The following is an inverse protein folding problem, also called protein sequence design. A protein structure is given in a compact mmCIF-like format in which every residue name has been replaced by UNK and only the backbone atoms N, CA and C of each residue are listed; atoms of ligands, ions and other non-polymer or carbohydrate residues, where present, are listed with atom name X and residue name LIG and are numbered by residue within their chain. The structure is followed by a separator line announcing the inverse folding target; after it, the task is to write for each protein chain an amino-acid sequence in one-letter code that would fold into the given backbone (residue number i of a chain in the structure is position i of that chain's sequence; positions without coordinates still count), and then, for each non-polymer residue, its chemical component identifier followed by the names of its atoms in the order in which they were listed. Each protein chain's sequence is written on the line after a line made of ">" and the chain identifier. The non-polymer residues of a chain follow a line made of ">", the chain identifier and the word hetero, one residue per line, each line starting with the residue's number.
data_IF_258221987307
#
_entry.id   IF_258221987307
#
_cell.length_a   1.000
_cell.length_b   1.000
_cell.length_c   1.000
_cell.angle_alpha   90.00
_cell.angle_beta   90.00
_cell.angle_gamma   90.00
#
_symmetry.space_group_name_H-M   'P 1'
#
loop_
_entity.id
_entity.type
_entity.pdbx_description
1 polymer ?
#
# COMPACT_ATOMS: atom_id res chain seq x y z
N UNK A 1 23.96 4.44 2.33
CA UNK A 1 23.42 3.12 2.48
C UNK A 1 21.68 3.63 3.26
N UNK A 2 20.93 2.59 3.02
CA UNK A 2 19.31 2.79 2.84
C UNK A 2 19.12 2.06 4.65
N UNK A 3 18.27 2.32 5.59
CA UNK A 3 17.97 1.37 6.55
C UNK A 3 16.12 2.19 6.92
N UNK A 4 15.64 0.97 7.03
CA UNK A 4 14.12 0.72 7.61
C UNK A 4 14.37 0.26 9.17
N UNK A 5 13.96 1.47 9.95
CA UNK A 5 13.95 1.75 11.17
C UNK A 5 12.34 1.45 11.83
N UNK A 6 12.52 0.15 12.79
CA UNK A 6 11.22 -0.35 13.52
C UNK A 6 11.27 0.00 14.72
N UNK A 7 10.12 -0.76 15.38
CA UNK A 7 10.39 -0.13 16.87
C UNK A 7 11.64 -0.62 17.49
N UNK A 8 11.81 -2.11 17.70
CA UNK A 8 13.14 -2.90 18.23
C UNK A 8 14.14 -2.99 17.64
N UNK A 9 14.19 -2.82 16.07
CA UNK A 9 15.11 -3.26 14.88
C UNK A 9 15.42 -2.18 14.18
N UNK A 10 16.33 -2.02 13.63
CA UNK A 10 16.84 -1.15 12.58
C UNK A 10 17.35 -2.33 11.45
N UNK A 11 16.73 -2.51 9.89
CA UNK A 11 16.64 -3.59 9.11
C UNK A 11 17.97 -2.63 7.82
N UNK A 12 19.13 -3.27 7.51
CA UNK A 12 19.62 -2.72 6.45
C UNK A 12 19.14 -3.17 4.91
N UNK A 13 18.77 -1.80 4.10
CA UNK A 13 17.85 -2.44 3.31
C UNK A 13 19.39 -2.32 2.39
N UNK A 14 20.10 -1.59 1.96
CA UNK A 14 20.89 -1.37 0.56
C UNK A 14 22.13 -0.74 1.44
N UNK A 15 23.27 -0.68 0.53
CA UNK A 15 24.61 -0.03 0.90
C UNK A 15 25.49 0.01 -0.77
N UNK A 16 25.17 1.34 -1.10
CA UNK A 16 25.25 1.96 -2.31
C UNK A 16 24.37 1.55 -3.35
N UNK A 17 24.64 0.89 -4.13
CA UNK A 17 23.89 0.62 -5.37
C UNK A 17 23.66 -1.23 -4.92
N UNK A 18 24.25 -1.96 -4.28
CA UNK A 18 23.83 -3.05 -3.82
C UNK A 18 22.41 -3.53 -2.69
N UNK A 19 21.94 -4.15 -3.26
CA UNK A 19 20.73 -4.19 -1.81
C UNK A 19 20.84 -5.62 -1.13
N UNK A 20 20.89 -5.50 0.29
CA UNK A 20 21.17 -6.69 1.04
C UNK A 20 19.39 -6.93 2.09
N UNK A 21 18.28 -5.98 1.61
CA UNK A 21 17.11 -6.95 2.19
C UNK A 21 16.78 -7.75 1.02
N UNK A 22 16.40 -8.87 2.21
CA UNK A 22 15.61 -10.09 1.21
C UNK A 22 14.23 -9.79 0.37
N UNK A 23 14.02 -8.93 0.43
CA UNK A 23 12.58 -8.58 -0.24
C UNK A 23 13.39 -8.04 -1.55
N UNK A 24 12.76 -8.69 -2.61
CA UNK A 24 12.94 -8.38 -4.42
C UNK A 24 12.65 -7.40 -4.62
N UNK A 25 10.86 -6.45 -3.52
CA UNK A 25 10.59 -5.27 -4.45
C UNK A 25 11.72 -4.01 -3.83
N UNK A 26 12.78 -4.22 -3.61
CA UNK A 26 13.78 -3.16 -2.93
C UNK A 26 14.84 -3.06 -3.73
N UNK A 27 14.65 -1.68 -4.46
CA UNK A 27 15.52 -1.05 -5.34
C UNK A 27 15.85 0.03 -5.17
N UNK A 28 17.33 0.06 -5.48
CA UNK A 28 18.14 1.59 -5.32
C UNK A 28 18.63 2.34 -6.70
N UNK A 29 18.25 3.34 -6.84
CA UNK A 29 19.34 4.03 -7.70
C UNK A 29 19.71 5.09 -7.98
N UNK A 30 20.75 5.43 -8.31
CA UNK A 30 21.85 6.59 -8.40
C UNK A 30 21.26 7.67 -9.22
N UNK A 31 20.76 9.29 -8.93
CA UNK A 31 20.56 10.16 -10.20
C UNK A 31 21.42 11.23 -9.59
N UNK A 32 22.33 11.44 -10.81
CA UNK A 32 23.56 12.04 -10.47
C UNK A 32 22.99 14.08 -10.36
N UNK A 33 23.52 14.83 -9.56
CA UNK A 33 24.12 14.81 -8.74
C UNK A 33 23.66 14.70 -7.20
N UNK A 34 24.47 13.51 -6.43
CA UNK A 34 24.27 12.85 -4.94
C UNK A 34 22.64 12.38 -4.25
N UNK A 35 21.74 12.05 -5.25
CA UNK A 35 20.97 11.69 -5.26
C UNK A 35 20.62 10.10 -5.13
N UNK A 36 20.43 9.85 -4.06
CA UNK A 36 20.48 7.96 -3.60
C UNK A 36 18.71 7.54 -3.57
N UNK A 37 18.23 7.13 -4.44
CA UNK A 37 16.59 7.37 -4.46
C UNK A 37 16.41 5.29 -3.84
N UNK A 38 15.27 5.11 -3.39
CA UNK A 38 15.11 3.81 -2.60
C UNK A 38 13.74 3.95 -3.20
N UNK A 39 13.20 2.71 -4.20
CA UNK A 39 12.37 2.38 -4.56
C UNK A 39 11.66 1.15 -3.49
N UNK A 40 9.93 0.78 -4.01
CA UNK A 40 10.00 -0.15 -3.39
C UNK A 40 7.94 -0.70 -4.19
N UNK A 41 8.64 -1.72 -4.87
CA UNK A 41 7.34 -1.63 -6.25
C UNK A 41 7.40 -3.13 -6.55
N UNK A 42 5.93 -3.91 -5.95
CA UNK A 42 4.85 -3.50 -5.59
C UNK A 42 4.95 -2.84 -4.32
N UNK A 43 4.58 -1.52 -3.89
CA UNK A 43 4.34 -1.05 -2.72
C UNK A 43 2.62 -1.55 -1.36
N UNK A 44 2.91 -2.10 -0.14
CA UNK A 44 1.94 -2.47 0.31
C UNK A 44 1.99 -1.70 1.72
N UNK A 45 0.67 -2.11 2.72
CA UNK A 45 0.38 -0.86 3.60
C UNK A 45 1.67 -1.65 5.18
N UNK A 46 2.42 -2.67 4.52
CA UNK A 46 3.29 -2.50 5.49
C UNK A 46 4.72 -2.16 5.38
N UNK A 47 4.94 -1.17 4.25
CA UNK A 47 6.10 -0.84 3.88
C UNK A 47 5.59 0.53 4.50
N UNK A 48 4.91 1.37 4.80
CA UNK A 48 4.73 2.10 6.14
C UNK A 48 6.40 2.31 7.72
N UNK A 49 6.43 3.40 7.51
CA UNK A 49 7.10 3.88 8.35
C UNK A 49 8.58 4.50 7.96
N UNK A 50 9.44 4.91 9.01
CA UNK A 50 10.46 5.44 9.24
C UNK A 50 11.95 4.63 8.61
N UNK A 51 12.05 5.02 7.40
CA UNK A 51 13.20 5.04 6.31
C UNK A 51 14.55 5.83 6.57
N UNK A 52 15.93 5.53 7.08
CA UNK A 52 16.66 6.76 7.12
C UNK A 52 17.90 6.34 5.71
N UNK A 53 18.22 7.33 5.20
CA UNK A 53 19.47 7.69 4.24
C UNK A 53 20.40 7.59 5.26
N UNK A 54 21.60 7.02 5.46
CA UNK A 54 22.92 7.61 5.76
C UNK A 54 24.03 7.27 4.73
N UNK A 55 25.11 8.58 5.08
CA UNK A 55 25.65 8.68 4.58
C UNK A 55 27.17 8.16 5.85
N UNK A 56 28.39 7.35 5.29
CA UNK A 56 29.55 6.71 6.11
C UNK A 56 30.61 8.05 6.24
N UNK A 57 29.83 9.03 6.70
CA UNK A 57 31.19 10.20 7.33
C UNK A 57 31.36 9.65 8.83
N UNK A 58 32.32 10.69 9.06
CA UNK A 58 32.58 10.72 10.61
C UNK A 58 32.61 12.46 11.11
N UNK A 59 31.51 12.61 11.99
CA UNK A 59 30.47 11.55 12.24
C UNK A 59 29.23 11.34 11.00
N UNK A 60 28.45 9.97 11.14
CA UNK A 60 27.93 9.23 10.28
C UNK A 60 26.50 10.59 10.12
N UNK A 61 26.41 10.69 8.71
CA UNK A 61 25.30 12.29 7.97
C UNK A 61 23.94 11.10 7.81
N UNK A 62 22.57 11.16 8.71
CA UNK A 62 21.42 10.34 7.94
C UNK A 62 20.10 11.86 7.72
N UNK A 63 19.41 11.14 6.74
CA UNK A 63 18.22 12.01 6.33
C UNK A 63 17.38 10.77 6.62
N UNK A 64 16.53 10.94 7.53
CA UNK A 64 15.08 10.74 8.14
C UNK A 64 13.68 10.57 7.23
N UNK A 65 13.42 9.81 6.75
CA UNK A 65 12.12 10.19 6.13
C UNK A 65 11.29 8.59 6.71
N UNK A 66 9.94 9.55 6.30
CA UNK A 66 8.66 8.82 6.88
C UNK A 66 7.78 7.99 5.84
N UNK A 67 7.78 7.34 5.07
CA UNK A 67 6.73 6.86 4.21
C UNK A 67 5.26 6.43 4.69
N UNK A 68 3.94 7.04 4.14
CA UNK A 68 2.79 7.05 4.03
C UNK A 68 2.30 6.22 3.30
N UNK A 69 2.19 4.65 3.18
CA UNK A 69 1.33 4.20 2.28
C UNK A 69 -0.13 4.23 2.36
N UNK A 70 -0.74 4.76 1.48
CA UNK A 70 -2.48 5.69 1.50
C UNK A 70 -3.29 4.16 0.34
N UNK A 71 -3.92 3.21 0.84
CA UNK A 71 -4.41 2.39 0.89
C UNK A 71 -6.14 2.46 0.46
N UNK A 72 -6.62 2.25 -0.67
CA UNK A 72 -8.11 2.61 -0.56
C UNK A 72 -8.85 1.69 0.38
N UNK A 73 -9.50 2.63 1.51
CA UNK A 73 -10.43 1.68 1.94
C UNK A 73 -11.70 1.40 1.16
N UNK A 74 -11.85 -0.09 1.59
CA UNK A 74 -13.30 -0.58 0.92
C UNK A 74 -14.07 -1.53 1.61
N UNK A 75 -15.19 -0.59 1.84
CA UNK A 75 -16.33 -1.43 2.85
C UNK A 75 -17.12 -1.47 1.84
N UNK A 76 -17.96 -2.68 2.35
CA UNK A 76 -20.01 -3.17 1.77
C UNK A 76 -20.59 -2.68 2.82
N UNK A 77 -21.46 -2.06 2.22
CA UNK A 77 -22.79 -1.18 3.16
C UNK A 77 -23.59 -2.32 2.53
N UNK A 78 -24.96 -2.53 3.76
CA UNK A 78 -26.19 -2.18 3.37
C UNK A 78 -27.06 -1.04 3.02
N UNK A 79 -28.42 -0.83 2.94
CA UNK A 79 -28.87 -0.20 3.03
C UNK A 79 -29.06 0.70 3.73
N UNK A 80 -28.75 0.32 5.38
CA UNK A 80 -29.17 1.08 6.77
C UNK A 80 -27.75 1.59 6.43
N UNK A 81 -26.46 1.56 5.80
CA UNK A 81 -25.39 1.84 6.11
C UNK A 81 -24.71 1.20 6.70
N UNK A 82 -24.54 0.20 7.37
CA UNK A 82 -24.02 -0.59 8.16
C UNK A 82 -23.44 -1.49 7.38
N UNK A 83 -21.62 -2.00 8.14
CA UNK A 83 -20.82 -2.39 7.54
C UNK A 83 -21.23 -4.05 6.92
N UNK A 84 -21.44 -4.84 5.69
CA UNK A 84 -21.48 -6.11 5.57
C UNK A 84 -20.31 -7.29 5.36
N UNK A 85 -20.38 -8.35 6.14
CA UNK A 85 -19.11 -9.37 6.45
C UNK A 85 -20.19 -10.21 5.63
N UNK A 86 -20.23 -10.92 6.96
CA UNK A 86 -21.28 -12.32 6.60
C UNK A 86 -22.51 -11.97 7.02
N UNK A 87 -23.61 -11.70 5.70
CA UNK A 87 -24.90 -11.72 5.94
C UNK A 87 -25.79 -12.98 5.56
N UNK A 88 -26.86 -13.69 6.18
CA UNK A 88 -28.02 -14.66 5.36
C UNK A 88 -28.90 -13.73 5.05
N UNK A 89 -29.61 -13.98 4.29
CA UNK A 89 -30.61 -13.81 3.22
C UNK A 89 -32.08 -14.98 2.93
N UNK A 90 -32.80 -14.62 3.09
CA UNK A 90 -34.10 -15.53 2.89
C UNK A 90 -33.97 -15.81 1.12
N UNK A 91 -34.51 -16.84 0.99
CA UNK A 91 -35.23 -17.37 -0.57
C UNK A 91 -35.98 -16.10 -1.21
N UNK A 92 -35.67 -15.17 -2.14
CA UNK A 92 -36.66 -14.12 -2.54
C UNK A 92 -36.52 -12.90 -1.94
N UNK A 93 -35.60 -12.70 -0.91
CA UNK A 93 -35.22 -11.21 -0.61
C UNK A 93 -34.41 -10.27 -1.60
N UNK A 94 -34.78 -9.10 -1.63
CA UNK A 94 -34.12 -8.23 -2.57
C UNK A 94 -32.99 -7.70 -1.61
N UNK A 95 -32.12 -8.06 -2.48
CA UNK A 95 -30.54 -7.22 -1.67
C UNK A 95 -30.08 -5.78 -2.31
N UNK A 96 -30.22 -4.85 -1.25
CA UNK A 96 -29.00 -3.76 -1.77
C UNK A 96 -27.94 -3.48 -0.90
N UNK A 97 -26.80 -3.53 -1.98
CA UNK A 97 -25.76 -3.27 -1.27
C UNK A 97 -24.73 -2.14 -2.03
N UNK A 98 -24.17 -1.19 -0.98
CA UNK A 98 -23.48 -0.10 -1.32
C UNK A 98 -21.90 -0.21 -1.50
N UNK A 99 -21.02 -0.18 -2.01
CA UNK A 99 -19.74 -0.09 -1.68
C UNK A 99 -19.08 1.01 -1.95
N UNK A 100 -18.29 1.62 -0.81
CA UNK A 100 -18.55 2.91 -0.51
C UNK A 100 -16.65 2.23 -0.36
N UNK A 101 -16.03 3.57 -1.13
CA UNK A 101 -14.31 3.41 -0.81
C UNK A 101 -14.15 5.11 -0.83
N UNK A 102 -13.09 5.11 0.20
CA UNK A 102 -12.69 6.27 1.20
C UNK A 102 -11.99 7.41 0.48
N UNK A 103 -10.62 6.24 -0.49
CA UNK A 103 -9.31 7.36 -1.11
C UNK A 103 -9.15 6.73 -2.71
N UNK A 104 -10.19 7.54 -3.67
CA UNK A 104 -10.11 7.23 -5.16
C UNK A 104 -8.44 7.39 -5.49
N UNK A 105 -7.94 6.65 -5.95
CA UNK A 105 -6.38 7.39 -6.56
C UNK A 105 -6.96 7.31 -8.32
N UNK A 106 -6.42 8.29 -9.24
CA UNK A 106 -6.64 8.46 -10.40
C UNK A 106 -6.45 6.93 -11.01
N UNK A 107 -7.23 6.61 -12.27
CA UNK A 107 -7.76 5.40 -12.67
C UNK A 107 -7.66 4.34 -12.18
N UNK A 108 -8.22 4.61 -10.93
CA UNK A 108 -8.71 3.13 -10.03
C UNK A 108 -10.21 2.69 -10.41
N UNK A 109 -10.33 1.37 -10.65
CA UNK A 109 -11.70 1.38 -10.79
C UNK A 109 -12.60 -0.04 -9.48
N UNK A 110 -13.28 0.26 -9.47
CA UNK A 110 -14.70 0.30 -8.10
C UNK A 110 -15.28 -1.04 -9.37
N UNK A 111 -15.40 -2.30 -9.29
CA UNK A 111 -15.87 -3.36 -9.77
C UNK A 111 -16.53 -4.36 -8.56
N UNK A 112 -17.52 -4.90 -8.98
CA UNK A 112 -18.09 -6.03 -7.99
C UNK A 112 -17.82 -7.24 -8.53
N UNK A 113 -17.82 -8.46 -7.61
CA UNK A 113 -17.37 -9.59 -8.09
C UNK A 113 -18.02 -10.99 -7.29
N UNK A 114 -18.18 -12.00 -7.86
CA UNK A 114 -18.35 -13.24 -6.67
C UNK A 114 -17.27 -14.48 -7.42
N UNK A 115 -16.85 -15.25 -6.18
CA UNK A 115 -15.73 -15.72 -6.45
C UNK A 115 -14.64 -15.05 -7.47
N UNK A 116 -13.84 -14.31 -7.20
CA UNK A 116 -13.30 -13.22 -8.24
C UNK A 116 -13.53 -12.87 -10.04
N UNK A 117 -15.42 -13.46 -10.23
CA UNK A 117 -15.43 -13.22 -11.27
C UNK A 117 -16.12 -11.81 -11.16
N UNK A 118 -15.97 -10.86 -12.13
CA UNK A 118 -16.71 -9.89 -12.13
C UNK A 118 -18.34 -9.76 -12.54
N UNK A 119 -18.95 -8.67 -11.81
CA UNK A 119 -20.45 -9.04 -12.20
C UNK A 119 -20.71 -7.89 -13.17
N UNK A 120 -20.72 -7.73 -14.13
CA UNK A 120 -21.14 -6.98 -15.53
C UNK A 120 -22.21 -6.40 -15.61
N UNK A 121 -22.32 -5.35 -13.96
CA UNK A 121 -23.90 -4.29 -14.10
C UNK A 121 -23.68 -3.79 -15.11
N UNK A 122 -25.04 -3.49 -15.87
CA UNK A 122 -25.30 -2.17 -16.66
C UNK A 122 -25.45 -1.36 -15.75
N UNK A 123 -25.32 0.00 -16.11
CA UNK A 123 -25.19 0.96 -15.53
C UNK A 123 -26.94 1.40 -14.88
N UNK A 124 -27.68 1.87 -13.53
CA UNK A 124 -28.68 1.91 -13.82
C UNK A 124 -29.20 3.67 -14.15
N UNK A 125 -29.67 3.44 -15.27
CA UNK A 125 -30.15 4.89 -15.96
C UNK A 125 -30.81 5.92 -15.00
#
# INVERSE_FOLDING_TARGET
>A
MWLKKGVDRVRLLTVGLMPYSSDPRVGVSFQYPNNWRLFINPVSRDDGGVYVCQVSTHPPRTLTTNLTVLAPNIEIVDEQGHEVKDRYYKTGSTIDLTCKMSIRREGSVLAWGIDNRPIISSPRR
#
